data_IF_252044850369
#
_entry.id   IF_252044850369
#
_cell.length_a   1.000
_cell.length_b   1.000
_cell.length_c   1.000
_cell.angle_alpha   90.00
_cell.angle_beta   90.00
_cell.angle_gamma   90.00
#
_symmetry.space_group_name_H-M   'P 1'
#
loop_
_entity.id
_entity.type
_entity.pdbx_description
1 polymer ?
#
# COMPACT_ATOMS: atom_id res chain seq x y z
N UNK A 1 7.86 10.11 -8.09
CA UNK A 1 7.20 9.22 -8.34
C UNK A 1 7.14 10.37 -9.95
N UNK A 2 7.40 9.58 -10.98
CA UNK A 2 7.11 10.18 -12.71
C UNK A 2 5.78 10.10 -12.87
N UNK A 3 5.13 11.30 -13.37
CA UNK A 3 4.06 11.05 -13.93
C UNK A 3 4.14 11.81 -15.67
N UNK A 4 3.55 11.70 -16.38
CA UNK A 4 3.88 12.27 -18.07
C UNK A 4 2.49 12.63 -18.01
N UNK A 5 1.90 13.77 -17.79
CA UNK A 5 0.47 14.91 -18.27
C UNK A 5 0.45 14.73 -19.77
N UNK A 6 -0.49 14.23 -20.56
CA UNK A 6 -0.32 13.96 -21.67
C UNK A 6 -1.10 15.23 -21.98
N UNK A 7 -1.92 16.06 -21.01
CA UNK A 7 -2.84 17.27 -21.47
C UNK A 7 -1.82 18.27 -21.99
N UNK A 8 -0.95 18.71 -20.89
CA UNK A 8 0.41 19.55 -21.03
C UNK A 8 1.61 19.44 -21.39
N UNK A 9 1.78 17.76 -21.99
CA UNK A 9 2.94 17.31 -22.60
C UNK A 9 3.75 17.48 -21.76
N UNK A 10 3.87 17.35 -20.38
CA UNK A 10 4.46 17.85 -19.19
C UNK A 10 5.05 16.46 -18.53
N UNK A 11 6.45 16.51 -18.33
CA UNK A 11 6.81 15.16 -17.09
C UNK A 11 7.07 16.22 -15.85
N UNK A 12 6.05 15.49 -14.78
CA UNK A 12 6.38 15.91 -13.35
C UNK A 12 7.15 14.89 -12.80
N UNK A 13 7.28 15.65 -11.42
CA UNK A 13 7.96 14.83 -10.70
C UNK A 13 7.82 15.19 -8.85
N UNK A 14 7.26 14.02 -8.52
CA UNK A 14 6.69 14.31 -7.11
C UNK A 14 6.80 13.28 -6.01
N UNK A 15 7.14 13.64 -4.87
CA UNK A 15 8.29 13.14 -3.91
C UNK A 15 6.91 11.79 -3.16
N UNK A 16 7.42 10.61 -3.01
CA UNK A 16 6.29 9.47 -2.64
C UNK A 16 6.55 9.13 -0.80
N UNK A 17 7.80 9.70 -0.68
CA UNK A 17 8.27 9.93 0.78
C UNK A 17 8.49 11.23 1.51
N UNK A 18 8.88 11.57 2.71
CA UNK A 18 9.70 12.36 3.01
C UNK A 18 11.17 12.41 2.63
N UNK A 19 11.49 14.12 2.27
CA UNK A 19 12.97 14.14 1.65
C UNK A 19 13.98 15.03 2.29
N UNK A 20 14.84 14.47 3.26
CA UNK A 20 15.27 15.78 4.43
C UNK A 20 15.85 16.63 3.25
N UNK A 21 16.15 18.11 3.70
CA UNK A 21 17.11 19.15 3.48
C UNK A 21 18.64 18.74 3.20
N UNK A 22 18.81 18.84 2.21
CA UNK A 22 20.38 18.47 1.20
C UNK A 22 20.34 16.79 1.31
N UNK A 23 19.23 15.98 1.20
CA UNK A 23 19.12 15.01 0.69
C UNK A 23 18.79 14.57 -0.89
N UNK A 24 19.84 14.00 -1.69
CA UNK A 24 19.93 13.96 -3.50
C UNK A 24 18.29 13.31 -3.19
N UNK A 25 17.95 13.65 -4.68
CA UNK A 25 16.69 12.66 -5.31
C UNK A 25 16.57 11.58 -6.13
N UNK A 26 16.27 10.64 -5.64
CA UNK A 26 16.67 9.17 -6.55
C UNK A 26 15.13 8.92 -7.14
N UNK A 27 15.27 8.24 -8.60
CA UNK A 27 14.23 7.81 -9.01
C UNK A 27 14.91 6.91 -9.70
N UNK A 28 13.68 5.80 -10.20
CA UNK A 28 14.05 4.58 -10.80
C UNK A 28 14.17 4.41 -12.47
N UNK A 29 14.95 3.57 -13.24
CA UNK A 29 15.23 4.17 -14.27
C UNK A 29 14.91 2.21 -14.86
N UNK A 30 14.80 1.60 -14.14
CA UNK A 30 14.07 -0.46 -14.46
C UNK A 30 12.83 0.11 -13.37
N UNK A 31 12.33 -1.42 -13.95
CA UNK A 31 11.47 -1.70 -12.78
C UNK A 31 12.34 -2.22 -11.64
N UNK A 32 11.55 -1.25 -10.54
CA UNK A 32 12.25 -1.76 -9.09
C UNK A 32 11.93 -3.31 -8.43
N UNK A 33 10.69 -3.73 -9.13
CA UNK A 33 10.34 -5.39 -8.93
C UNK A 33 11.04 -5.96 -8.78
N UNK A 34 12.17 -6.07 -10.29
CA UNK A 34 12.92 -7.41 -10.76
C UNK A 34 14.33 -7.75 -9.96
N UNK A 35 14.85 -8.63 -10.31
CA UNK A 35 16.23 -9.06 -9.67
C UNK A 35 17.29 -8.41 -9.54
N UNK A 36 17.86 -8.39 -8.71
CA UNK A 36 19.38 -7.64 -8.81
C UNK A 36 20.09 -7.55 -10.20
N UNK A 37 20.54 -8.81 -10.73
CA UNK A 37 20.86 -9.08 -11.80
C UNK A 37 19.85 -7.90 -13.11
N UNK A 38 18.74 -8.51 -13.29
CA UNK A 38 18.12 -8.26 -13.91
C UNK A 38 18.02 -6.28 -14.18
N UNK A 39 18.03 -5.69 -12.95
CA UNK A 39 18.16 -4.70 -13.05
C UNK A 39 19.30 -3.74 -13.42
N UNK A 40 20.49 -4.72 -12.86
CA UNK A 40 21.49 -4.60 -13.15
C UNK A 40 22.04 -4.24 -15.23
N UNK A 41 20.96 -5.44 -15.71
CA UNK A 41 21.00 -5.55 -17.09
C UNK A 41 20.66 -4.33 -17.60
N UNK A 42 19.32 -4.20 -17.35
CA UNK A 42 18.43 -2.52 -17.81
C UNK A 42 18.98 -1.36 -17.40
N UNK A 43 20.07 -1.49 -16.80
CA UNK A 43 21.15 -0.12 -16.09
C UNK A 43 22.39 -0.06 -17.49
N UNK A 44 22.58 -1.22 -17.79
CA UNK A 44 23.79 -1.38 -19.10
C UNK A 44 23.97 0.16 -20.04
N UNK A 45 22.56 0.32 -20.52
CA UNK A 45 22.39 1.45 -21.31
C UNK A 45 22.86 2.60 -21.29
N UNK A 46 22.45 2.97 -19.62
CA UNK A 46 23.11 4.14 -18.84
C UNK A 46 24.32 4.18 -18.39
N UNK A 47 24.96 3.35 -18.92
CA UNK A 47 26.84 3.55 -18.55
C UNK A 47 27.23 3.86 -17.63
N UNK A 48 26.41 2.91 -16.52
CA UNK A 48 26.90 2.78 -14.92
C UNK A 48 26.21 1.27 -14.18
N UNK A 49 27.22 1.05 -13.18
CA UNK A 49 26.64 0.28 -12.24
C UNK A 49 26.13 0.23 -11.28
N UNK A 50 24.62 0.01 -10.94
CA UNK A 50 23.99 0.64 -9.61
C UNK A 50 24.55 0.02 -8.48
N UNK A 51 25.09 0.66 -7.48
CA UNK A 51 25.16 0.71 -5.89
C UNK A 51 24.61 1.54 -5.04
N UNK A 52 22.87 1.13 -5.57
CA UNK A 52 22.23 1.28 -3.86
C UNK A 52 22.08 0.34 -2.94
N UNK A 53 22.19 0.54 -2.27
CA UNK A 53 21.39 -0.55 -1.04
C UNK A 53 20.94 -1.67 -1.43
N UNK A 54 20.15 -1.42 -2.12
CA UNK A 54 19.41 -2.73 -2.61
C UNK A 54 20.12 -4.03 -3.45
N UNK A 55 21.10 -3.19 -4.20
CA UNK A 55 22.26 -3.71 -5.09
C UNK A 55 23.41 -4.05 -4.45
N UNK A 56 23.80 -3.71 -3.43
CA UNK A 56 24.52 -3.93 -2.22
C UNK A 56 24.32 -5.29 -1.77
N UNK A 57 22.95 -5.46 -1.26
CA UNK A 57 22.59 -6.64 -0.45
C UNK A 57 21.52 -7.55 -1.12
N UNK A 58 22.02 -8.27 -2.08
CA UNK A 58 20.99 -8.90 -3.50
C UNK A 58 20.55 -9.42 -2.85
N UNK A 59 20.65 -10.58 -1.77
CA UNK A 59 19.96 -12.04 -1.42
C UNK A 59 18.91 -11.30 -0.39
N UNK A 60 18.75 -10.17 0.24
CA UNK A 60 17.99 -9.49 0.51
C UNK A 60 17.10 -8.95 0.37
N UNK A 61 17.04 -8.06 -0.80
CA UNK A 61 17.18 -7.13 -1.72
C UNK A 61 15.88 -7.92 -2.28
N UNK A 62 16.20 -9.26 -3.07
CA UNK A 62 15.74 -9.92 -4.41
C UNK A 62 14.96 -10.78 -3.20
N UNK A 63 14.76 -11.42 -2.40
CA UNK A 63 13.68 -12.16 -1.17
C UNK A 63 12.59 -11.00 -0.96
N UNK A 64 12.77 -9.68 -0.88
CA UNK A 64 11.84 -8.99 -0.48
C UNK A 64 10.69 -8.48 -1.84
N UNK A 65 11.51 -8.91 -2.96
CA UNK A 65 11.18 -8.21 -4.36
C UNK A 65 10.31 -9.24 -5.07
N UNK A 66 11.01 -11.16 -4.60
CA UNK A 66 10.02 -12.07 -4.49
C UNK A 66 8.61 -12.07 -3.76
N UNK A 67 9.15 -11.64 -2.91
CA UNK A 67 7.41 -11.65 -1.61
C UNK A 67 6.38 -11.18 -2.04
N UNK A 68 6.85 -9.73 -2.71
CA UNK A 68 6.35 -8.61 -3.68
C UNK A 68 5.44 -9.14 -4.30
N UNK A 69 6.38 -9.88 -5.75
CA UNK A 69 6.35 -9.76 -6.93
C UNK A 69 5.32 -10.79 -7.36
N UNK A 70 5.66 -12.03 -6.79
CA UNK A 70 5.04 -13.22 -7.19
C UNK A 70 3.63 -12.95 -6.84
N UNK A 71 2.82 -13.52 -7.79
CA UNK A 71 1.28 -13.02 -8.46
C UNK A 71 0.08 -13.50 -7.37
N UNK A 72 1.15 -13.73 -6.10
CA UNK A 72 -0.23 -14.28 -4.68
C UNK A 72 -0.79 -13.45 -4.22
N UNK A 73 0.44 -12.64 -3.09
CA UNK A 73 0.22 -12.21 -2.06
C UNK A 73 -1.17 -10.76 -2.66
N UNK A 74 -1.80 -10.22 -3.50
CA UNK A 74 -2.50 -9.00 -4.03
C UNK A 74 -3.44 -10.24 -3.72
N UNK A 75 -3.91 -11.03 -4.28
CA UNK A 75 -5.29 -12.03 -4.39
C UNK A 75 -5.26 -12.37 -2.27
N UNK A 76 -4.17 -13.03 -1.98
CA UNK A 76 -4.15 -13.19 -0.70
C UNK A 76 -4.46 -12.38 0.29
N UNK A 77 -3.88 -11.16 0.09
CA UNK A 77 -4.24 -10.23 1.16
C UNK A 77 -5.40 -9.02 1.11
N UNK A 78 -5.98 -9.50 -0.40
CA UNK A 78 -7.42 -9.27 -0.72
C UNK A 78 -8.27 -10.21 0.27
N UNK A 79 -7.65 -11.48 0.19
CA UNK A 79 -8.57 -12.21 0.85
C UNK A 79 -8.70 -12.07 2.45
N UNK A 80 -7.34 -12.03 2.76
CA UNK A 80 -7.28 -11.50 4.21
C UNK A 80 -8.17 -10.22 4.89
N UNK A 81 -8.38 -9.19 3.89
CA UNK A 81 -9.49 -8.21 4.52
C UNK A 81 -10.90 -8.52 4.02
N UNK A 82 -11.59 -9.25 3.14
CA UNK A 82 -12.62 -9.84 2.79
C UNK A 82 -12.79 -10.84 3.88
N UNK A 83 -12.21 -11.79 4.09
CA UNK A 83 -12.33 -13.17 5.53
C UNK A 83 -12.20 -11.93 6.83
N UNK A 84 -11.70 -11.14 7.25
CA UNK A 84 -11.61 -10.53 8.04
C UNK A 84 -13.20 -9.75 8.59
N UNK A 85 -13.85 -9.11 6.84
CA UNK A 85 -14.91 -8.31 7.25
C UNK A 85 -16.35 -9.33 7.63
N UNK A 86 -16.05 -10.66 6.84
CA UNK A 86 -16.97 -11.45 6.73
C UNK A 86 -17.04 -12.28 8.35
N UNK A 87 -16.04 -12.39 8.54
CA UNK A 87 -15.75 -13.50 9.78
C UNK A 87 -16.31 -12.88 11.42
N UNK A 88 -17.20 -12.75 11.79
CA UNK A 88 -17.52 -12.26 13.40
C UNK A 88 -16.14 -12.74 14.02
N UNK A 89 -15.95 -11.68 15.33
CA UNK A 89 -15.30 -11.94 16.06
C UNK A 89 -13.86 -12.03 15.72
N UNK A 90 -13.55 -11.99 14.52
CA UNK A 90 -11.96 -12.20 14.13
C UNK A 90 -11.65 -10.87 14.23
N UNK A 91 -9.99 -11.11 15.02
CA UNK A 91 -9.74 -9.28 15.69
C UNK A 91 -9.80 -8.70 14.44
N UNK A 92 -9.08 -7.08 14.82
CA UNK A 92 -8.34 -6.48 13.50
C UNK A 92 -7.38 -6.61 13.28
N UNK A 93 -6.24 -7.20 14.16
CA UNK A 93 -4.82 -7.75 14.72
C UNK A 93 -4.84 -8.47 13.08
N UNK A 94 -5.59 -9.63 12.62
CA UNK A 94 -5.82 -10.61 11.67
C UNK A 94 -5.36 -9.58 10.03
N UNK A 95 -5.79 -8.76 10.02
CA UNK A 95 -5.49 -7.61 8.52
C UNK A 95 -4.14 -6.39 9.35
N UNK A 96 -4.60 -5.70 10.27
CA UNK A 96 -3.85 -4.76 10.86
C UNK A 96 -2.24 -5.48 10.75
N UNK A 97 -1.97 -6.08 11.66
CA UNK A 97 -0.64 -6.49 11.62
C UNK A 97 0.29 -6.97 10.55
N UNK A 98 -0.41 -7.75 9.94
CA UNK A 98 0.13 -8.06 8.26
C UNK A 98 0.07 -7.15 7.67
N UNK A 99 -0.62 -5.85 7.69
CA UNK A 99 -0.82 -4.77 6.76
C UNK A 99 0.42 -4.06 7.33
N UNK A 100 1.14 -3.72 8.13
CA UNK A 100 1.95 -2.85 8.83
C UNK A 100 3.18 -3.95 8.52
N UNK A 101 3.30 -4.87 8.80
CA UNK A 101 4.75 -5.47 8.21
C UNK A 101 4.98 -5.69 6.64
N UNK A 102 3.58 -5.53 6.07
CA UNK A 102 3.70 -5.38 4.10
C UNK A 102 4.57 -3.79 4.51
N UNK A 103 3.68 -3.07 5.08
CA UNK A 103 4.24 -1.48 5.20
C UNK A 103 5.96 -1.24 5.51
N UNK A 104 5.93 -1.78 6.15
CA UNK A 104 7.35 -1.80 7.20
C UNK A 104 8.49 -2.09 6.11
N UNK A 105 8.10 -3.33 5.40
CA UNK A 105 8.74 -4.14 4.71
C UNK A 105 9.10 -3.24 3.51
N UNK A 106 8.13 -2.85 3.19
CA UNK A 106 8.52 -1.80 1.66
C UNK A 106 8.88 -0.87 1.81
N UNK A 107 8.58 0.16 3.26
CA UNK A 107 9.58 1.16 3.46
C UNK A 107 10.49 1.39 3.64
N UNK A 108 11.46 -0.10 4.23
CA UNK A 108 12.42 -0.38 3.98
C UNK A 108 13.54 -0.58 2.81
N UNK A 109 12.60 -0.93 1.93
CA UNK A 109 13.24 -1.15 0.47
C UNK A 109 12.87 -0.09 -0.48
N UNK A 110 12.21 0.81 0.30
CA UNK A 110 12.03 1.99 -0.84
C UNK A 110 11.33 2.49 -1.88
N UNK A 111 10.31 1.65 -1.50
CA UNK A 111 9.39 0.99 -2.59
C UNK A 111 8.20 1.75 -2.71
N UNK A 112 7.70 2.60 -1.25
CA UNK A 112 6.53 2.93 -1.29
C UNK A 112 6.08 3.74 -2.70
N UNK A 113 6.37 3.88 -3.64
CA UNK A 113 5.92 4.20 -4.61
C UNK A 113 4.90 3.26 -5.59
N UNK A 114 5.24 1.66 -4.96
CA UNK A 114 4.33 0.66 -4.93
C UNK A 114 2.53 0.69 -5.31
N UNK A 115 2.63 -0.14 -6.31
CA UNK A 115 0.89 -0.69 -5.85
C UNK A 115 -0.05 -1.21 -4.63
N UNK A 116 1.37 -2.26 -4.22
CA UNK A 116 1.28 -3.18 -2.47
C UNK A 116 1.58 -2.01 -1.56
N UNK A 117 1.90 -0.90 -1.26
CA UNK A 117 1.69 -0.17 -0.39
C UNK A 117 0.65 0.81 -0.94
N UNK A 118 0.27 1.32 -2.02
CA UNK A 118 -1.34 1.75 -1.72
C UNK A 118 -2.46 0.79 -1.05
N UNK A 119 -2.41 -0.15 -1.78
CA UNK A 119 -3.06 -1.24 -1.39
C UNK A 119 -3.08 -2.02 0.37
N UNK A 120 -1.78 -2.11 0.98
CA UNK A 120 -1.82 -1.59 2.42
C UNK A 120 -2.24 -0.80 3.31
N UNK A 121 -2.46 0.45 2.67
CA UNK A 121 -2.69 1.36 3.15
C UNK A 121 -4.47 1.46 3.31
N UNK A 122 -5.14 0.95 2.24
CA UNK A 122 -6.24 1.15 1.93
C UNK A 122 -6.78 -0.01 2.23
N UNK A 123 -6.77 -1.15 3.13
CA UNK A 123 -6.23 -1.95 3.98
C UNK A 123 -6.75 -1.63 5.41
N UNK A 124 -6.04 -0.84 5.52
CA UNK A 124 -5.78 -0.32 7.00
C UNK A 124 -7.01 0.57 7.25
N UNK A 125 -7.26 1.24 6.54
CA UNK A 125 -8.60 2.04 6.08
C UNK A 125 -9.68 1.42 6.88
N UNK A 126 -9.82 0.43 5.53
CA UNK A 126 -11.34 -0.29 5.54
C UNK A 126 -11.09 -1.24 6.95
N UNK A 127 -10.59 -1.72 7.46
CA UNK A 127 -10.07 -2.24 9.32
C UNK A 127 -10.83 -1.48 9.72
N UNK A 128 -9.67 -0.51 10.18
CA UNK A 128 -9.98 0.59 11.53
C UNK A 128 -11.54 0.89 11.08
N UNK A 129 -12.09 1.46 10.28
CA UNK A 129 -13.12 1.35 9.93
C UNK A 129 -14.49 0.50 10.07
N UNK A 130 -14.09 -1.14 10.09
CA UNK A 130 -15.03 -2.06 10.37
C UNK A 130 -15.43 -2.08 11.51
N UNK A 131 -13.82 -1.83 12.60
CA UNK A 131 -13.97 -1.83 14.50
C UNK A 131 -14.58 -0.42 14.35
N UNK A 132 -14.55 0.63 13.94
CA UNK A 132 -14.91 2.26 14.27
C UNK A 132 -13.73 2.59 15.14
N UNK A 133 -12.34 2.31 14.71
CA UNK A 133 -11.59 3.38 15.01
C UNK A 133 -10.87 4.17 14.19
N UNK A 134 -11.72 5.31 14.66
CA UNK A 134 -11.52 6.70 13.10
C UNK A 134 -10.55 7.34 13.22
N UNK A 135 -9.66 7.40 14.50
CA UNK A 135 -8.48 7.88 14.43
C UNK A 135 -7.13 7.42 13.82
N UNK A 136 -7.58 5.90 13.69
CA UNK A 136 -6.25 5.26 12.96
C UNK A 136 -6.68 5.14 11.94
N UNK A 137 -7.78 5.08 11.30
CA UNK A 137 -9.06 4.81 9.90
C UNK A 137 -8.15 6.70 8.95
N UNK A 138 -8.21 7.75 10.03
CA UNK A 138 -7.91 8.91 9.01
C UNK A 138 -6.23 8.60 8.85
N UNK A 139 -5.29 8.36 9.86
CA UNK A 139 -3.82 8.31 9.96
C UNK A 139 -3.46 8.20 7.98
N UNK A 140 -4.23 6.54 8.20
CA UNK A 140 -3.68 5.88 7.05
C UNK A 140 -4.57 6.39 5.80
N UNK A 141 -5.47 6.96 6.02
CA UNK A 141 -6.49 7.56 4.63
C UNK A 141 -5.39 8.91 4.41
N UNK A 142 -4.74 10.02 5.04
CA UNK A 142 -3.85 10.79 4.94
C UNK A 142 -2.50 10.47 3.96
N UNK A 143 -2.35 8.96 4.41
CA UNK A 143 -1.19 8.38 3.87
C UNK A 143 -1.02 7.92 2.45
N UNK A 144 -2.52 7.34 2.50
CA UNK A 144 -3.15 6.94 0.77
C UNK A 144 -3.48 8.35 -0.04
N UNK A 145 -4.08 9.17 0.38
CA UNK A 145 -4.05 10.01 -0.46
C UNK A 145 -2.99 10.66 -0.66
N UNK A 146 -2.18 11.33 -0.09
CA UNK A 146 -0.88 11.64 -0.48
C UNK A 146 -0.26 11.30 -1.56
N UNK A 147 -0.21 9.42 -1.35
CA UNK A 147 0.46 8.35 -2.19
C UNK A 147 -0.16 9.10 -3.50
N UNK A 148 -1.56 8.28 -3.58
CA UNK A 148 -2.28 8.88 -4.97
C UNK A 148 -2.14 9.94 -5.32
N UNK A 149 -2.25 10.84 -4.47
CA UNK A 149 -1.69 12.49 -5.27
C UNK A 149 -0.30 12.98 -6.04
N UNK A 150 0.78 11.49 -5.01
CA UNK A 150 2.09 11.89 -6.00
C UNK A 150 2.02 10.84 -7.05
N UNK A 151 0.91 10.14 -6.79
CA UNK A 151 1.39 9.16 -8.40
C UNK A 151 -0.13 9.65 -9.73
N UNK A 152 -1.02 10.21 -9.30
CA UNK A 152 -2.18 10.54 -10.14
C UNK A 152 -2.42 11.52 -10.17
N UNK A 153 -1.83 12.22 -9.00
CA UNK A 153 -2.52 13.75 -9.48
C UNK A 153 -4.28 13.87 -8.57
N UNK A 154 -4.53 12.91 -8.19
CA UNK A 154 -5.57 12.20 -6.65
C UNK A 154 -6.61 12.68 -7.45
N UNK A 155 -6.67 11.76 -8.81
CA UNK A 155 -8.27 11.48 -9.22
C UNK A 155 -8.66 9.91 -9.07
N UNK A 156 -7.90 9.67 -8.43
CA UNK A 156 -8.36 8.22 -8.38
C UNK A 156 -9.72 7.96 -7.58
N UNK A 157 -10.51 7.15 -8.21
CA UNK A 157 -11.91 6.57 -7.96
C UNK A 157 -11.95 5.91 -6.58
N UNK A 158 -11.36 4.76 -6.69
CA UNK A 158 -10.81 4.09 -5.72
C UNK A 158 -10.56 5.36 -4.22
N UNK A 159 -9.90 5.80 -4.58
CA UNK A 159 -9.47 7.20 -3.23
C UNK A 159 -11.15 8.27 -2.55
N UNK A 160 -11.78 8.74 -3.89
CA UNK A 160 -12.80 9.08 -3.28
C UNK A 160 -14.33 8.15 -2.60
N UNK A 161 -13.81 6.76 -2.87
CA UNK A 161 -14.77 5.74 -2.30
C UNK A 161 -14.34 5.89 -0.88
N UNK A 162 -12.87 5.62 -0.37
CA UNK A 162 -12.57 5.21 0.66
C UNK A 162 -13.01 6.74 1.31
N UNK A 163 -12.34 7.94 0.93
CA UNK A 163 -12.88 9.11 1.78
C UNK A 163 -14.36 9.08 1.85
N UNK A 164 -15.46 8.83 0.94
CA UNK A 164 -17.07 9.16 1.41
C UNK A 164 -17.01 8.51 2.56
N UNK A 165 -16.73 6.47 2.27
CA UNK A 165 -16.81 5.78 3.70
C UNK A 165 -16.17 6.27 4.77
N UNK A 166 -15.18 7.16 5.32
CA UNK A 166 -14.96 7.44 6.50
C UNK A 166 -15.44 9.13 6.79
N UNK A 167 -15.93 9.70 5.82
CA UNK A 167 -16.60 10.65 6.23
C UNK A 167 -18.18 10.58 6.33
N UNK A 168 -18.50 9.62 6.06
CA UNK A 168 -20.07 9.32 5.84
C UNK A 168 -19.97 8.63 7.03
N UNK A 169 -19.28 7.67 7.94
CA UNK A 169 -19.55 6.28 8.69
C UNK A 169 -20.24 5.39 8.29
N UNK A 170 -20.24 5.01 6.67
CA UNK A 170 -20.88 3.90 5.79
C UNK A 170 -20.66 2.90 6.02
N UNK A 171 -19.69 2.14 6.69
CA UNK A 171 -19.24 1.31 7.23
C UNK A 171 -18.57 0.80 8.53
N UNK A 172 -18.50 2.02 9.60
CA UNK A 172 -18.77 2.38 10.84
C UNK A 172 -19.47 1.14 11.36
N UNK A 173 -17.99 0.18 12.52
CA UNK A 173 -18.72 -0.72 13.43
C UNK A 173 -19.68 -2.33 12.60
N UNK A 174 -19.40 -2.11 11.45
CA UNK A 174 -19.80 -3.24 10.36
C UNK A 174 -19.57 -4.76 11.12
N UNK A 175 -18.56 -4.83 11.75
CA UNK A 175 -18.37 -5.82 12.36
C UNK A 175 -19.40 -6.30 13.89
N UNK A 176 -19.39 -5.25 14.69
CA UNK A 176 -20.81 -5.06 15.59
C UNK A 176 -22.07 -5.50 15.16
N UNK A 177 -22.03 -4.87 14.00
CA UNK A 177 -23.70 -5.43 13.38
C UNK A 177 -24.04 -6.89 12.76
N UNK A 178 -22.87 -7.14 12.27
CA UNK A 178 -22.99 -8.56 11.51
C UNK A 178 -22.75 -9.68 12.88
N UNK A 179 -22.00 -9.34 14.02
CA UNK A 179 -21.96 -10.29 15.17
C UNK A 179 -23.37 -10.05 15.57
N UNK A 180 -23.98 -8.43 15.73
CA UNK A 180 -25.12 -8.32 16.33
C UNK A 180 -26.32 -9.28 15.40
N UNK A 181 -26.65 -9.01 14.81
CA UNK A 181 -27.72 -9.83 13.92
C UNK A 181 -27.27 -11.39 13.30
N UNK A 182 -25.76 -11.81 13.81
CA UNK A 182 -25.85 -13.61 13.49
C UNK A 182 -26.06 -13.49 15.21
N UNK A 183 -25.97 -12.93 16.43
CA UNK A 183 -26.07 -13.30 17.61
C UNK A 183 -27.82 -13.30 17.42
N UNK A 184 -28.41 -13.01 16.94
CA UNK A 184 -29.65 -12.98 16.78
C UNK A 184 -30.70 -13.96 15.77
N UNK A 185 -29.82 -13.79 15.24
CA UNK A 185 -30.05 -15.73 14.80
C UNK A 185 -30.18 -16.87 14.78
N UNK A 186 -29.55 -16.84 15.77
CA UNK A 186 -29.75 -17.99 16.69
C UNK A 186 -28.34 -19.07 16.06
N UNK A 187 -27.40 -18.62 15.33
CA UNK A 187 -25.76 -19.36 15.04
C UNK A 187 -25.16 -19.44 16.44
N UNK A 188 -25.12 -18.10 17.36
CA UNK A 188 -24.23 -18.35 18.56
C UNK A 188 -25.23 -18.33 19.74
N UNK A 189 -25.33 -19.61 20.68
CA UNK A 189 -26.08 -19.77 22.04
C UNK A 189 -24.75 -19.83 22.77
#
# INVERSE_FOLDING_TARGET
MRHFNKVTFGMEFRAVRSIKTGEELFTHYTDPFIHTSSRQEDLKPYGFQCSCESCRTPSESDLVRIQLHVNVPMLVDYKRLVVFLMTPGLPESYVVDHSLQQLELIERAGLEGSHFYSLHLKFLVEAYCAVGNTRKALIYLQRAEALERAKSGGEEKSMKTLMKMVKEHSNWEWKAKVQGAMKGAGFYA
#
